data_IF_278000728984
#
_entry.id   IF_278000728984
#
_cell.length_a   1.000
_cell.length_b   1.000
_cell.length_c   1.000
_cell.angle_alpha   90.00
_cell.angle_beta   90.00
_cell.angle_gamma   90.00
#
_symmetry.space_group_name_H-M   'P 1'
#
loop_
_entity.id
_entity.type
_entity.pdbx_description
1 polymer ?
#
# COMPACT_ATOMS: atom_id res chain seq x y z
N UNK A 1 -4.19 -0.83 8.48
CA UNK A 1 -3.24 -1.92 7.88
C UNK A 1 -1.96 -1.53 8.43
N UNK A 2 -0.95 -2.00 8.37
CA UNK A 2 0.43 -1.93 8.39
C UNK A 2 0.89 -1.47 7.30
N UNK A 3 1.83 -0.85 6.71
CA UNK A 3 2.37 -1.20 5.41
C UNK A 3 4.02 0.01 5.50
N UNK A 4 5.08 -0.48 5.06
CA UNK A 4 6.30 -0.24 4.33
C UNK A 4 6.15 0.48 3.27
N UNK A 5 6.70 1.82 3.62
CA UNK A 5 7.73 2.52 2.32
C UNK A 5 8.74 2.06 1.66
N UNK A 6 8.30 1.62 0.77
CA UNK A 6 9.43 0.80 -0.41
C UNK A 6 10.64 1.65 0.04
N UNK A 7 12.16 1.32 0.13
CA UNK A 7 12.96 2.27 -0.23
C UNK A 7 13.54 2.88 1.18
N UNK A 8 12.09 3.11 1.85
CA UNK A 8 12.35 3.67 3.45
C UNK A 8 12.05 2.30 4.39
N UNK A 9 12.36 2.55 5.76
CA UNK A 9 12.08 1.74 6.75
C UNK A 9 11.19 2.46 7.34
N UNK A 10 10.49 3.36 6.84
CA UNK A 10 9.25 3.84 7.38
C UNK A 10 7.53 3.66 7.34
N UNK A 11 7.42 3.24 8.56
CA UNK A 11 5.79 2.33 8.75
C UNK A 11 4.85 3.14 8.44
N UNK A 12 3.89 2.93 7.60
CA UNK A 12 2.86 3.43 7.76
C UNK A 12 0.85 3.21 7.49
N UNK A 13 0.30 3.23 8.54
CA UNK A 13 -0.51 2.80 8.21
C UNK A 13 -1.54 3.57 7.98
N UNK A 14 -1.81 2.55 6.79
CA UNK A 14 -3.14 3.05 6.16
C UNK A 14 -4.63 3.25 6.69
N UNK A 15 -5.41 4.31 6.24
CA UNK A 15 -6.65 4.71 6.91
C UNK A 15 -7.89 3.92 6.36
N UNK A 16 -7.49 3.55 4.93
CA UNK A 16 -8.96 3.06 4.04
C UNK A 16 -7.90 1.83 3.72
N UNK A 17 -8.32 0.43 4.11
CA UNK A 17 -8.42 -0.64 3.77
C UNK A 17 -9.14 -0.63 2.17
N UNK A 18 -10.27 -0.30 1.79
CA UNK A 18 -10.92 -0.24 0.47
C UNK A 18 -9.95 -0.10 -0.51
N UNK A 19 -9.73 1.19 0.05
CA UNK A 19 -8.43 1.60 -1.56
C UNK A 19 -7.42 0.89 -1.10
N UNK A 20 -7.07 0.33 -0.45
CA UNK A 20 -5.96 -0.99 -0.39
C UNK A 20 -6.01 -2.31 -1.39
N UNK A 21 -7.09 -2.67 -1.09
CA UNK A 21 -7.68 -3.73 -1.33
C UNK A 21 -8.25 -3.64 -3.04
N UNK A 22 -8.81 -2.13 -3.57
CA UNK A 22 -9.74 -1.80 -4.41
C UNK A 22 -8.52 -1.53 -5.35
N UNK A 23 -8.55 -2.79 -6.51
CA UNK A 23 -7.29 -2.09 -7.84
C UNK A 23 -7.69 -1.33 -8.75
N UNK A 24 -8.66 -0.75 -8.67
CA UNK A 24 -9.11 0.49 -9.52
C UNK A 24 -8.30 1.90 -9.10
N UNK A 25 -8.12 1.86 -7.62
CA UNK A 25 -7.35 3.05 -6.80
C UNK A 25 -5.99 2.54 -7.08
N UNK A 26 -5.09 3.28 -7.48
CA UNK A 26 -3.25 3.44 -7.55
C UNK A 26 -2.96 4.13 -6.30
N UNK A 27 -3.52 4.47 -5.66
CA UNK A 27 -3.24 5.46 -5.01
C UNK A 27 -3.91 5.27 -3.05
N UNK A 28 -3.44 5.22 -2.15
CA UNK A 28 -3.64 5.01 -0.64
C UNK A 28 -3.44 6.06 0.49
N UNK A 29 -4.76 6.24 0.99
CA UNK A 29 -4.09 7.13 2.39
C UNK A 29 -3.38 6.40 3.41
N UNK A 30 -2.56 6.92 3.74
CA UNK A 30 -1.78 6.16 4.79
C UNK A 30 -1.44 7.49 5.89
N UNK A 31 -1.00 7.42 7.02
CA UNK A 31 -0.34 7.84 7.60
C UNK A 31 0.80 7.40 8.30
N UNK A 32 1.85 8.31 8.66
CA UNK A 32 3.21 7.48 9.40
C UNK A 32 3.35 7.48 10.42
N UNK A 33 3.89 6.92 10.34
CA UNK A 33 4.01 6.07 12.59
C UNK A 33 5.85 6.26 12.40
N UNK A 34 5.96 8.24 12.83
CA UNK A 34 6.81 8.26 13.19
C UNK A 34 6.46 9.35 14.03
N UNK A 35 7.74 9.72 15.29
CA UNK A 35 7.91 10.32 16.49
C UNK A 35 6.87 10.29 17.19
N UNK A 36 6.52 11.16 18.23
CA UNK A 36 5.65 11.07 18.66
C UNK A 36 4.17 11.74 18.80
N UNK A 37 3.79 12.89 17.75
CA UNK A 37 2.76 13.42 17.12
C UNK A 37 2.12 12.60 15.82
N UNK A 38 1.08 12.65 16.06
CA UNK A 38 -0.16 12.29 14.78
C UNK A 38 0.39 12.73 13.89
N UNK A 39 0.66 12.12 12.75
CA UNK A 39 1.12 12.91 11.23
C UNK A 39 0.39 12.88 10.39
N UNK A 40 -0.09 14.09 9.33
CA UNK A 40 -0.89 13.94 9.01
C UNK A 40 -0.96 13.03 7.50
N UNK A 41 -2.27 12.22 7.28
CA UNK A 41 -2.40 11.32 6.27
C UNK A 41 -1.77 11.87 4.88
N UNK A 42 -1.21 11.02 4.48
CA UNK A 42 -0.41 11.27 3.01
C UNK A 42 -0.81 10.44 2.08
N UNK A 43 -0.97 10.33 0.49
CA UNK A 43 -0.99 10.05 -0.28
C UNK A 43 -0.08 8.84 -0.76
N UNK A 44 -0.10 7.46 -0.58
CA UNK A 44 1.25 6.93 -0.94
C UNK A 44 1.01 5.71 -2.19
N UNK A 45 1.71 5.43 -3.14
CA UNK A 45 1.04 5.01 -4.41
C UNK A 45 1.41 3.65 -4.17
N UNK A 46 0.51 2.23 -4.39
CA UNK A 46 0.64 0.95 -3.80
C UNK A 46 2.23 0.42 -4.28
N UNK A 47 2.71 0.42 -5.63
CA UNK A 47 3.63 0.47 -6.17
C UNK A 47 4.85 0.46 -5.35
N UNK A 48 4.68 1.61 -4.75
CA UNK A 48 5.77 1.92 -3.41
C UNK A 48 5.38 1.52 -2.11
N UNK A 49 4.74 0.90 -1.60
CA UNK A 49 4.14 -0.19 -0.18
C UNK A 49 4.40 -1.23 -0.59
N UNK A 50 4.59 -1.94 0.34
CA UNK A 50 5.37 -3.70 0.62
C UNK A 50 5.40 -3.54 2.65
N UNK A 51 4.83 -5.06 2.27
CA UNK A 51 4.48 -5.46 3.93
C UNK A 51 5.97 -4.98 4.87
N UNK A 52 5.69 -4.81 6.19
CA UNK A 52 6.82 -5.18 6.89
C UNK A 52 7.98 -6.10 6.95
N UNK A 53 6.93 -7.10 6.26
CA UNK A 53 7.85 -8.86 6.47
C UNK A 53 8.55 -8.74 5.13
N UNK A 54 8.62 -7.47 3.89
CA UNK A 54 9.39 -7.34 2.88
C UNK A 54 8.86 -7.68 2.13
N UNK A 55 7.37 -8.39 1.87
CA UNK A 55 6.73 -9.16 1.06
C UNK A 55 6.17 -8.40 0.27
N UNK A 56 5.49 -7.95 -1.35
CA UNK A 56 5.03 -7.40 -2.25
C UNK A 56 3.41 -7.05 -1.77
N UNK A 57 2.71 -6.21 -2.17
CA UNK A 57 1.39 -6.26 -2.13
C UNK A 57 0.92 -7.73 -3.34
N UNK A 58 -0.43 -7.73 -3.02
CA UNK A 58 -0.84 -9.11 -3.32
C UNK A 58 -1.38 -8.18 -4.86
N UNK A 59 -1.18 -9.16 -6.24
CA UNK A 59 -1.61 -8.70 -7.65
C UNK A 59 -3.04 -8.14 -7.69
N UNK A 60 -3.68 -8.47 -7.29
CA UNK A 60 -5.09 -8.39 -6.71
C UNK A 60 -5.62 -6.99 -6.37
N UNK A 61 -4.40 -6.75 -6.01
CA UNK A 61 -4.42 -5.22 -5.10
C UNK A 61 -4.24 -4.07 -6.17
N UNK A 62 -3.56 -4.55 -6.40
CA UNK A 62 -2.77 -3.61 -7.75
C UNK A 62 -3.33 -3.61 -8.90
N UNK A 63 -3.59 -4.74 -9.75
CA UNK A 63 -3.95 -4.99 -10.83
C UNK A 63 -5.68 -5.89 -10.83
N UNK A 64 -6.50 -5.08 -11.41
CA UNK A 64 -8.12 -5.60 -11.54
C UNK A 64 -8.02 -6.54 -12.51
N UNK A 65 -6.90 -6.73 -13.56
CA UNK A 65 -7.20 -8.16 -14.43
C UNK A 65 -6.04 -8.75 -14.09
N UNK A 66 -5.63 -9.02 -13.02
CA UNK A 66 -4.34 -9.67 -12.68
C UNK A 66 -5.03 -11.52 -13.05
N UNK A 67 -6.19 -11.89 -12.76
CA UNK A 67 -6.72 -13.36 -13.34
C UNK A 67 -6.66 -13.59 -14.94
N UNK A 68 -6.58 -12.69 -15.84
CA UNK A 68 -6.31 -13.06 -17.16
C UNK A 68 -4.95 -12.46 -17.57
N UNK A 69 -3.77 -12.74 -16.31
CA UNK A 69 -2.19 -12.91 -16.78
C UNK A 69 -2.06 -13.98 -17.23
N UNK A 70 -2.96 -15.46 -17.52
CA UNK A 70 -2.45 -15.84 -18.18
C UNK A 70 -3.30 -16.72 -19.06
N UNK A 71 -2.63 -16.01 -20.39
CA UNK A 71 -2.69 -17.61 -21.73
C UNK A 71 -1.86 -16.86 -22.81
N UNK A 72 -0.65 -17.45 -22.55
CA UNK A 72 -0.16 -17.15 -24.27
C UNK A 72 -0.39 -18.58 -24.55
#
# INVERSE_FOLDING_TARGET
MLLQIKDSDELVKILDVQELIDPNHDVVHAQEQQGEEEQQPDSYKKENLTFPSGESLPRCWIDANYRNAKTS
#
